data_IF_489745232144
#
_entry.id   IF_489745232144
#
_cell.length_a   1.000
_cell.length_b   1.000
_cell.length_c   1.000
_cell.angle_alpha   90.00
_cell.angle_beta   90.00
_cell.angle_gamma   90.00
#
_symmetry.space_group_name_H-M   'P 1'
#
loop_
_entity.id
_entity.type
_entity.pdbx_description
1 polymer ?
#
# COMPACT_ATOMS: atom_id res chain seq x y z
N UNK A 1 5.08 21.23 18.30
CA UNK A 1 4.15 21.02 17.64
C UNK A 1 2.50 21.04 17.39
N UNK A 2 1.52 20.98 18.97
CA UNK A 2 -0.10 20.75 18.86
C UNK A 2 -0.13 21.85 18.73
N UNK A 3 0.22 23.29 19.59
CA UNK A 3 -0.04 24.96 19.06
C UNK A 3 -0.24 25.03 17.84
N UNK A 4 0.69 24.39 17.07
CA UNK A 4 0.85 25.00 15.31
C UNK A 4 0.20 23.79 14.67
N UNK A 5 -0.52 22.52 14.70
CA UNK A 5 -1.08 21.72 14.05
C UNK A 5 -2.69 22.07 14.44
N UNK A 6 -2.93 23.06 15.13
CA UNK A 6 -4.46 23.80 15.17
C UNK A 6 -4.89 24.68 14.08
N UNK A 7 -3.62 24.96 13.92
CA UNK A 7 -3.46 26.38 12.48
C UNK A 7 -3.12 25.64 11.16
N UNK A 8 -3.19 24.84 11.02
CA UNK A 8 -2.97 24.43 9.54
C UNK A 8 -4.05 24.47 8.94
N UNK A 9 -3.90 24.92 7.56
CA UNK A 9 -5.24 24.68 6.75
C UNK A 9 -5.16 23.16 6.01
N UNK A 10 -6.37 22.26 5.58
CA UNK A 10 -6.77 21.43 5.17
C UNK A 10 -5.47 21.05 4.39
N UNK A 11 -4.89 21.54 3.68
CA UNK A 11 -3.77 21.65 2.35
C UNK A 11 -2.39 20.94 2.63
N UNK A 12 -2.61 22.15 4.10
CA UNK A 12 -1.29 21.60 5.39
C UNK A 12 -1.10 20.33 5.67
N UNK A 13 -2.43 19.86 6.40
CA UNK A 13 -2.70 18.70 6.72
C UNK A 13 -2.36 17.72 6.20
N UNK A 14 -2.63 17.57 4.80
CA UNK A 14 -2.80 16.77 3.68
C UNK A 14 -1.26 16.13 3.22
N UNK A 15 -0.35 17.67 3.18
CA UNK A 15 0.89 17.55 3.23
C UNK A 15 1.38 16.42 3.69
N UNK A 16 1.85 17.21 5.11
CA UNK A 16 2.31 16.83 6.69
C UNK A 16 1.80 15.15 6.77
N UNK A 17 0.83 15.07 6.68
CA UNK A 17 0.29 13.40 7.06
C UNK A 17 1.10 12.63 6.20
N UNK A 18 1.31 12.81 4.77
CA UNK A 18 2.16 12.38 3.82
C UNK A 18 3.54 11.76 4.11
N UNK A 19 4.28 12.53 5.18
CA UNK A 19 5.26 12.43 5.86
C UNK A 19 5.59 12.42 7.07
N UNK A 20 4.64 12.26 8.04
CA UNK A 20 4.63 12.16 9.46
C UNK A 20 5.40 10.90 10.02
N UNK A 21 5.77 10.98 11.12
CA UNK A 21 6.34 9.74 11.85
C UNK A 21 5.46 8.80 12.42
N UNK A 22 5.23 7.35 12.36
CA UNK A 22 4.12 6.79 13.38
C UNK A 22 4.02 7.57 15.06
N UNK A 23 4.21 8.28 15.38
CA UNK A 23 4.13 8.58 17.05
C UNK A 23 3.32 10.13 16.56
N UNK A 24 3.62 10.67 16.13
CA UNK A 24 2.72 11.44 15.27
C UNK A 24 1.36 11.61 14.15
N UNK A 25 1.56 10.75 13.49
CA UNK A 25 0.16 9.86 13.43
C UNK A 25 -0.67 9.44 14.15
N UNK A 26 -0.32 8.34 15.17
CA UNK A 26 -1.00 8.12 16.06
C UNK A 26 -1.59 9.04 17.04
N UNK A 27 -0.76 10.57 17.45
CA UNK A 27 -1.02 11.43 18.00
C UNK A 27 -1.95 12.73 17.57
N UNK A 28 -2.01 12.54 16.39
CA UNK A 28 -3.25 12.84 15.40
C UNK A 28 -4.16 12.34 14.65
N UNK A 29 -4.28 10.92 14.72
CA UNK A 29 -5.29 10.00 13.97
C UNK A 29 -6.66 10.78 13.46
N UNK A 30 -7.13 11.18 14.41
CA UNK A 30 -8.46 11.73 13.89
C UNK A 30 -8.34 13.05 13.40
N UNK A 31 -7.21 13.66 13.02
CA UNK A 31 -7.05 14.66 12.61
C UNK A 31 -6.29 15.17 11.34
N UNK A 32 -5.45 13.59 10.87
CA UNK A 32 -4.78 13.71 9.82
C UNK A 32 -5.28 13.42 8.72
N UNK A 33 -5.32 13.64 7.20
CA UNK A 33 -5.74 13.28 6.52
C UNK A 33 -4.75 11.64 5.67
N UNK A 34 -6.19 10.75 6.18
CA UNK A 34 -5.48 9.61 6.12
C UNK A 34 -5.10 8.51 5.07
N UNK A 35 -5.66 9.71 3.60
CA UNK A 35 -6.05 9.31 2.12
C UNK A 35 -4.55 10.00 1.68
N UNK A 36 -4.07 10.84 2.28
CA UNK A 36 -2.69 10.85 1.92
C UNK A 36 -1.72 10.67 3.13
N UNK A 37 -1.67 10.26 3.88
CA UNK A 37 -0.85 9.25 4.52
C UNK A 37 -0.65 7.76 4.03
N UNK A 38 -2.24 6.90 3.43
CA UNK A 38 -1.88 5.79 2.78
C UNK A 38 -1.39 6.13 1.83
N UNK A 39 -1.60 6.80 0.70
CA UNK A 39 -0.82 7.09 -0.47
C UNK A 39 0.65 7.33 -0.51
N UNK A 40 1.50 7.96 0.32
CA UNK A 40 2.63 8.54 0.25
C UNK A 40 3.43 8.35 1.05
N UNK A 41 2.79 8.13 2.12
CA UNK A 41 3.51 7.67 3.74
C UNK A 41 4.29 6.51 3.69
N UNK A 42 5.99 6.61 3.74
CA UNK A 42 6.36 5.52 4.42
C UNK A 42 6.64 4.68 5.62
N UNK A 43 6.35 4.91 6.18
CA UNK A 43 6.52 4.83 7.61
C UNK A 43 5.17 3.74 7.92
N UNK A 44 4.35 3.43 7.15
CA UNK A 44 3.17 2.60 7.62
C UNK A 44 3.77 1.31 7.42
N UNK A 45 3.64 0.33 8.50
CA UNK A 45 4.20 -0.82 8.65
C UNK A 45 2.92 -1.62 9.13
N UNK A 46 2.97 -3.01 9.22
CA UNK A 46 1.74 -3.77 9.15
C UNK A 46 1.64 -3.87 10.43
N UNK A 47 2.28 -3.28 11.73
CA UNK A 47 2.19 -3.31 12.69
C UNK A 47 1.17 -1.99 13.55
N UNK A 48 1.86 -1.43 12.69
CA UNK A 48 1.07 0.66 12.67
C UNK A 48 -0.26 0.71 11.65
N UNK A 49 -0.69 -0.17 11.08
CA UNK A 49 -2.02 -0.41 9.96
C UNK A 49 -2.88 -1.11 10.97
N UNK A 50 -2.19 -2.03 11.33
CA UNK A 50 -3.48 -2.85 12.40
C UNK A 50 -4.11 -2.42 13.49
N UNK A 51 -2.90 -1.65 13.90
CA UNK A 51 -3.83 -0.86 15.18
C UNK A 51 -4.59 0.52 14.20
N UNK A 52 -4.37 0.68 13.35
CA UNK A 52 -5.26 1.71 12.95
C UNK A 52 -6.10 1.53 11.84
N UNK A 53 -6.24 0.22 11.60
CA UNK A 53 -6.82 -1.00 10.45
C UNK A 53 -8.29 0.08 10.03
N UNK A 54 -8.97 0.69 10.81
CA UNK A 54 -10.31 1.82 10.74
C UNK A 54 -9.84 2.94 9.66
N UNK A 55 -8.84 3.54 10.19
CA UNK A 55 -8.82 4.45 9.45
C UNK A 55 -7.59 4.49 8.26
N UNK A 56 -7.64 3.42 7.58
CA UNK A 56 -6.81 2.94 6.58
C UNK A 56 -7.81 3.14 5.45
N UNK A 57 -7.48 3.75 4.33
CA UNK A 57 -7.80 3.70 2.80
C UNK A 57 -7.01 2.85 2.25
N UNK A 58 -7.88 1.24 1.95
CA UNK A 58 -7.29 0.78 1.19
C UNK A 58 -7.04 1.02 -0.35
N UNK A 59 -8.23 1.63 -0.91
CA UNK A 59 -7.86 2.19 -2.60
C UNK A 59 -6.76 3.18 -2.66
N UNK A 60 -5.84 3.78 -1.49
CA UNK A 60 -4.93 5.04 -1.35
C UNK A 60 -3.99 4.02 -0.77
N UNK A 61 -4.04 3.56 -0.20
CA UNK A 61 -2.57 2.09 0.52
C UNK A 61 -2.18 1.34 -0.76
N UNK A 62 -3.47 0.79 -1.68
CA UNK A 62 -2.93 -0.03 -2.78
C UNK A 62 -2.07 0.91 -3.61
N UNK A 63 -2.45 1.59 -3.91
CA UNK A 63 -1.74 2.81 -4.69
C UNK A 63 0.00 3.74 -4.01
N UNK A 64 0.03 2.81 -3.01
CA UNK A 64 1.57 3.12 -2.05
C UNK A 64 2.56 2.72 -3.09
N UNK A 65 3.88 3.79 -3.14
CA UNK A 65 4.90 3.06 -4.04
C UNK A 65 6.31 2.98 -2.70
N UNK A 66 6.44 3.81 -1.59
CA UNK A 66 6.94 3.95 -1.05
C UNK A 66 6.76 3.31 0.49
N UNK A 67 5.65 2.73 1.36
CA UNK A 67 5.76 1.75 2.08
C UNK A 67 6.61 0.51 1.80
N UNK A 68 6.72 -0.13 3.25
CA UNK A 68 6.84 -1.75 3.14
C UNK A 68 5.98 -2.37 4.30
N UNK A 69 5.46 -3.35 3.17
CA UNK A 69 4.57 -4.38 4.05
C UNK A 69 4.59 -5.77 3.97
N UNK A 70 4.13 -6.59 4.62
CA UNK A 70 4.74 -8.54 4.59
C UNK A 70 3.20 -8.54 3.49
N UNK A 71 3.90 -9.73 2.86
CA UNK A 71 3.23 -10.90 2.17
C UNK A 71 1.92 -10.97 3.53
N UNK A 72 2.05 -11.64 4.29
CA UNK A 72 1.42 -12.06 5.45
C UNK A 72 -0.02 -10.71 5.86
N UNK A 73 0.66 -9.90 5.74
CA UNK A 73 -0.42 -8.31 5.88
C UNK A 73 -1.37 -8.17 4.53
N UNK A 74 -0.28 -8.21 3.29
CA UNK A 74 -1.22 -8.06 2.17
C UNK A 74 -2.34 -9.34 2.17
N UNK A 75 -2.47 -10.41 1.91
CA UNK A 75 -3.26 -11.57 2.21
C UNK A 75 -3.91 -11.48 2.90
N UNK A 76 -3.86 -11.39 4.09
CA UNK A 76 -4.78 -10.96 5.12
C UNK A 76 -6.12 -10.05 4.99
N UNK A 77 -5.32 -9.26 4.05
CA UNK A 77 -6.34 -7.79 4.05
C UNK A 77 -7.20 -7.55 2.66
N UNK A 78 -6.29 -8.95 1.68
CA UNK A 78 -6.55 -8.57 0.21
C UNK A 78 -8.04 -8.35 -0.27
N UNK A 79 -9.04 -8.54 0.47
CA UNK A 79 -10.35 -8.82 0.34
C UNK A 79 -10.70 -7.36 0.28
N UNK A 80 -9.75 -6.26 0.98
CA UNK A 80 -10.05 -5.09 1.19
C UNK A 80 -9.68 -3.60 0.24
N UNK A 81 -8.91 -4.18 -0.65
CA UNK A 81 -8.16 -3.53 -1.75
C UNK A 81 -9.40 -3.44 -2.80
N UNK A 82 -8.97 -2.60 -3.71
CA UNK A 82 -10.41 -2.67 -4.71
C UNK A 82 -9.13 -3.37 -5.54
N UNK A 83 -10.03 -4.42 -6.27
CA UNK A 83 -9.60 -5.28 -7.73
C UNK A 83 -9.96 -5.00 -9.17
N UNK A 84 -10.88 -4.21 -9.19
CA UNK A 84 -11.42 -3.22 -10.49
C UNK A 84 -10.33 -2.95 -11.60
N UNK A 85 -9.54 -2.39 -10.81
CA UNK A 85 -7.95 -1.93 -11.23
C UNK A 85 -6.91 -3.25 -10.97
N UNK A 86 -5.76 -2.94 -11.50
CA UNK A 86 -3.98 -3.20 -10.64
C UNK A 86 -3.87 -2.45 -9.39
N UNK A 87 -3.70 -3.04 -8.55
CA UNK A 87 -2.86 -2.82 -6.90
C UNK A 87 -1.50 -3.01 -7.31
N UNK A 88 -0.87 -1.35 -7.42
CA UNK A 88 0.21 -1.75 -7.05
C UNK A 88 1.29 -2.31 -6.13
N UNK A 89 0.62 -2.13 -5.01
CA UNK A 89 1.42 -2.24 -3.74
C UNK A 89 1.51 -4.28 -3.75
N UNK A 90 0.50 -4.91 -4.13
CA UNK A 90 0.34 -5.89 -4.10
C UNK A 90 1.37 -6.53 -5.39
N UNK A 91 1.74 -5.95 -6.39
CA UNK A 91 2.31 -6.22 -7.45
C UNK A 91 3.43 -5.91 -7.07
N UNK A 92 3.98 -4.90 -6.37
CA UNK A 92 4.94 -4.88 -5.96
C UNK A 92 5.99 -5.87 -4.93
N UNK A 93 5.14 -6.69 -4.46
CA UNK A 93 5.12 -7.42 -3.38
C UNK A 93 4.61 -9.00 -3.99
N UNK A 94 4.72 -9.00 -5.29
CA UNK A 94 4.29 -10.06 -5.74
C UNK A 94 4.83 -11.59 -5.70
N UNK A 95 4.41 -12.36 -5.14
CA UNK A 95 4.82 -13.93 -5.29
C UNK A 95 4.15 -14.39 -6.05
N UNK A 96 4.76 -15.77 -6.46
CA UNK A 96 3.89 -16.98 -7.15
C UNK A 96 2.74 -17.36 -6.38
N UNK A 97 3.05 -17.68 -5.21
CA UNK A 97 1.87 -18.69 -4.46
C UNK A 97 1.14 -17.70 -4.35
N UNK A 98 1.32 -16.21 -3.94
CA UNK A 98 -0.15 -14.98 -3.79
C UNK A 98 -0.84 -15.25 -5.39
N UNK A 99 0.01 -15.07 -6.44
CA UNK A 99 -0.50 -15.04 -7.80
C UNK A 99 -1.55 -16.14 -8.11
N UNK A 100 -1.30 -17.57 -7.98
CA UNK A 100 -1.92 -18.67 -7.63
C UNK A 100 -3.23 -18.25 -6.47
N UNK A 101 -2.61 -18.12 -5.45
CA UNK A 101 -3.90 -18.09 -4.75
C UNK A 101 -5.08 -17.11 -4.80
N UNK A 102 -4.34 -16.40 -5.78
CA UNK A 102 -5.59 -14.68 -5.43
C UNK A 102 -5.64 -14.59 -7.22
N UNK A 103 -5.40 -15.36 -8.09
CA UNK A 103 -5.50 -15.25 -9.82
C UNK A 103 -6.40 -14.22 -10.21
N UNK A 104 -7.97 -14.57 -9.41
CA UNK A 104 -9.09 -13.99 -10.16
C UNK A 104 -9.23 -12.75 -10.13
N UNK A 105 -8.45 -11.95 -8.98
CA UNK A 105 -8.36 -10.89 -8.11
C UNK A 105 -7.39 -10.17 -8.66
N UNK A 106 -6.62 -10.75 -8.51
CA UNK A 106 -4.63 -9.72 -9.29
C UNK A 106 -4.45 -9.50 -10.52
N UNK A 107 -4.79 -7.97 -10.82
CA UNK A 107 -5.24 -8.02 -12.34
C UNK A 107 -4.04 -6.84 -12.60
N UNK A 108 -2.74 -8.51 -13.49
CA UNK A 108 -1.74 -8.15 -13.84
C UNK A 108 -1.36 -8.38 -15.25
N UNK A 109 -0.31 -7.79 -15.86
CA UNK A 109 -0.03 -8.54 -17.51
C UNK A 109 1.12 -8.11 -17.34
N UNK A 110 1.67 -8.62 -18.71
CA UNK A 110 3.19 -8.98 -18.87
C UNK A 110 4.13 -7.80 -18.39
N UNK A 111 3.75 -6.15 -19.60
CA UNK A 111 4.16 -4.91 -19.16
C UNK A 111 4.00 -4.24 -18.21
N UNK A 112 2.25 -4.58 -17.05
CA UNK A 112 2.81 -4.33 -15.88
C UNK A 112 3.71 -4.71 -14.84
N UNK A 113 3.71 -6.38 -15.30
CA UNK A 113 4.47 -7.06 -14.18
C UNK A 113 6.50 -6.40 -14.57
N UNK A 114 6.33 -6.13 -15.88
CA UNK A 114 7.73 -5.50 -16.23
C UNK A 114 8.15 -4.25 -15.39
N UNK A 115 7.27 -3.28 -15.27
CA UNK A 115 7.65 -1.98 -14.48
C UNK A 115 7.64 -2.40 -12.92
N UNK A 116 7.44 -3.27 -12.42
CA UNK A 116 8.15 -3.60 -11.03
C UNK A 116 8.95 -4.91 -11.11
N UNK A 117 9.41 -5.10 -12.13
CA UNK A 117 10.47 -6.29 -12.28
C UNK A 117 11.40 -6.05 -11.25
N UNK A 118 12.37 -4.65 -10.75
CA UNK A 118 13.20 -4.46 -9.87
C UNK A 118 12.39 -4.61 -8.44
N UNK A 119 11.50 -4.91 -8.43
CA UNK A 119 10.38 -4.58 -6.54
C UNK A 119 10.41 -6.48 -6.63
N UNK A 120 9.85 -6.85 -7.39
CA UNK A 120 9.64 -8.23 -7.54
C UNK A 120 10.67 -9.45 -7.79
N UNK A 121 11.88 -9.12 -8.56
CA UNK A 121 13.04 -9.83 -8.59
C UNK A 121 13.00 -10.92 -9.93
N UNK A 122 13.81 -11.18 -10.45
CA UNK A 122 14.47 -12.30 -11.57
C UNK A 122 13.44 -13.83 -11.80
N UNK A 123 13.65 -14.15 -9.96
CA UNK A 123 13.19 -15.67 -10.19
C UNK A 123 11.51 -15.37 -10.22
N UNK A 124 11.04 -14.75 -9.39
CA UNK A 124 9.40 -14.39 -9.12
C UNK A 124 9.03 -13.71 -10.50
N UNK A 125 9.34 -13.05 -11.09
CA UNK A 125 9.16 -12.61 -12.57
C UNK A 125 8.79 -13.52 -13.59
N UNK A 126 10.06 -14.36 -13.38
CA UNK A 126 9.54 -15.31 -14.61
C UNK A 126 8.93 -16.20 -14.52
N UNK A 127 8.80 -16.60 -13.45
CA UNK A 127 7.60 -17.80 -13.09
C UNK A 127 6.19 -17.34 -13.23
N UNK A 128 6.29 -15.72 -12.83
CA UNK A 128 4.98 -15.16 -12.78
C UNK A 128 4.71 -14.89 -14.63
N UNK A 129 5.39 -14.51 -15.51
CA UNK A 129 5.23 -14.43 -16.68
C UNK A 129 4.98 -15.75 -17.61
N UNK A 130 5.52 -16.71 -17.13
CA UNK A 130 5.39 -17.89 -17.95
C UNK A 130 3.79 -18.09 -17.03
N UNK A 131 3.16 -17.86 -16.36
CA UNK A 131 1.48 -18.19 -15.93
C UNK A 131 1.10 -17.45 -16.44
N UNK A 132 1.41 -16.11 -16.80
CA UNK A 132 0.53 -15.10 -17.53
C UNK A 132 0.27 -15.38 -19.16
N UNK A 133 0.68 -16.05 -19.77
CA UNK A 133 1.17 -16.80 -20.75
C UNK A 133 0.34 -17.76 -21.00
N UNK A 134 0.11 -18.24 -20.11
CA UNK A 134 -1.05 -19.26 -20.22
C UNK A 134 -2.44 -19.57 -19.79
#
# INVERSE_FOLDING_TARGET
MDEQFDKYSKQQISLISAILEPHWLNRYKDRIDWKAACLYNKHLTDEFLTEHIEFVDFECLGNNLSCVLSEEFIEKHMNQFNHDKPVPLIIRFLTVQMYLNHKDKIKVNSELLFQYYNSIGAPEYKQILDLLDE
#
